data_IF_697506537500
#
_entry.id   IF_697506537500
#
_cell.length_a   1.000
_cell.length_b   1.000
_cell.length_c   1.000
_cell.angle_alpha   90.00
_cell.angle_beta   90.00
_cell.angle_gamma   90.00
#
_symmetry.space_group_name_H-M   'P 1'
#
loop_
_entity.id
_entity.type
_entity.pdbx_description
1 polymer ?
#
# COMPACT_ATOMS: atom_id res chain seq x y z
N UNK A 1 10.41 -11.76 -6.84
CA UNK A 1 9.55 -10.65 -7.56
C UNK A 1 8.62 -9.98 -6.41
N UNK A 2 8.98 -8.78 -6.21
CA UNK A 2 7.56 -8.12 -5.39
C UNK A 2 6.35 -7.41 -5.96
N UNK A 3 5.20 -8.04 -5.63
CA UNK A 3 4.11 -7.34 -6.39
C UNK A 3 3.21 -6.60 -5.31
N UNK A 4 3.06 -5.51 -6.22
CA UNK A 4 1.78 -5.01 -5.74
C UNK A 4 1.00 -4.29 -6.20
N UNK A 5 0.21 -3.59 -5.84
CA UNK A 5 -1.50 -3.06 -6.48
C UNK A 5 -1.49 -2.25 -7.36
N UNK A 6 -0.79 -1.45 -7.40
CA UNK A 6 -0.76 -0.29 -8.18
C UNK A 6 0.61 0.35 -8.46
N UNK A 7 0.77 1.40 -9.45
CA UNK A 7 1.58 1.65 -10.11
C UNK A 7 2.02 2.49 -9.14
N UNK A 8 1.56 3.36 -8.00
CA UNK A 8 1.90 4.20 -6.84
C UNK A 8 2.45 3.61 -5.89
N UNK A 9 1.68 2.39 -5.51
CA UNK A 9 3.18 1.61 -4.34
C UNK A 9 4.33 1.46 -4.76
N UNK A 10 4.54 0.76 -6.79
CA UNK A 10 5.62 0.59 -7.17
C UNK A 10 6.75 1.65 -6.88
N UNK A 11 6.37 3.16 -7.45
CA UNK A 11 6.94 4.51 -6.90
C UNK A 11 7.86 4.51 -5.96
N UNK A 12 6.82 4.65 -4.44
CA UNK A 12 7.18 4.60 -3.28
C UNK A 12 8.11 3.56 -2.80
N UNK A 13 8.03 2.49 -2.95
CA UNK A 13 9.25 1.24 -2.88
C UNK A 13 10.17 1.87 -3.45
N UNK A 14 10.34 1.62 -4.94
CA UNK A 14 11.79 2.26 -4.85
C UNK A 14 12.26 3.37 -4.86
N UNK A 15 11.72 4.36 -4.87
CA UNK A 15 12.01 5.61 -4.09
C UNK A 15 12.64 5.58 -2.87
N UNK A 16 11.74 4.83 -1.62
CA UNK A 16 12.00 5.05 -0.36
C UNK A 16 13.33 3.58 0.22
N UNK A 17 13.27 2.72 -0.45
CA UNK A 17 13.92 1.54 -0.45
C UNK A 17 14.69 0.97 -1.36
N UNK A 18 15.29 2.13 -2.07
CA UNK A 18 16.08 1.51 -3.49
C UNK A 18 16.82 0.29 -2.85
N UNK A 19 17.84 0.67 -2.15
CA UNK A 19 18.70 -0.18 -1.67
C UNK A 19 18.92 -1.58 -1.33
N UNK A 20 17.39 -1.72 -0.96
CA UNK A 20 16.95 -3.23 -0.42
C UNK A 20 16.44 -3.68 -1.49
N UNK A 21 15.66 -3.36 -2.29
CA UNK A 21 14.46 -3.77 -3.69
C UNK A 21 15.87 -4.07 -4.98
N UNK A 22 16.81 -3.23 -5.08
CA UNK A 22 17.43 -3.29 -6.30
C UNK A 22 17.81 -4.96 -6.73
N UNK A 23 17.59 -5.77 -5.80
CA UNK A 23 17.64 -7.33 -6.09
C UNK A 23 16.08 -7.90 -6.08
N UNK A 24 15.37 -7.03 -6.42
CA UNK A 24 14.27 -7.68 -6.57
C UNK A 24 13.61 -6.64 -7.85
N UNK A 25 12.80 -7.57 -8.69
CA UNK A 25 11.89 -7.09 -9.73
C UNK A 25 10.64 -6.64 -9.02
N UNK A 26 10.14 -5.74 -9.31
CA UNK A 26 8.62 -5.37 -8.63
C UNK A 26 7.85 -4.54 -9.95
N UNK A 27 6.66 -5.63 -9.66
CA UNK A 27 6.00 -5.32 -10.50
C UNK A 27 4.50 -4.72 -10.15
N UNK A 28 3.62 -4.03 -10.83
CA UNK A 28 2.16 -3.81 -10.17
C UNK A 28 1.22 -4.98 -10.92
N UNK A 29 0.29 -4.90 -10.34
CA UNK A 29 -1.14 -6.02 -10.78
C UNK A 29 -2.26 -5.52 -10.90
N UNK A 30 -2.55 -4.13 -11.08
CA UNK A 30 -3.69 -3.08 -11.18
C UNK A 30 -4.84 -3.48 -10.58
N UNK A 31 -4.58 -3.98 -9.22
CA UNK A 31 -5.70 -3.31 -8.12
C UNK A 31 -5.37 -4.63 -7.51
N UNK A 32 -6.26 -4.98 -6.27
CA UNK A 32 -6.41 -5.97 -5.19
C UNK A 32 -6.86 -6.92 -5.40
N UNK A 33 -7.82 -7.25 -6.59
CA UNK A 33 -8.61 -8.11 -7.25
C UNK A 33 -7.47 -9.20 -7.54
N UNK A 34 -6.58 -8.68 -8.56
CA UNK A 34 -5.57 -9.33 -9.43
C UNK A 34 -4.57 -9.74 -8.29
N UNK A 35 -4.14 -9.15 -7.27
CA UNK A 35 -3.38 -9.24 -6.33
C UNK A 35 -3.91 -10.76 -5.82
N UNK A 36 -4.64 -10.87 -5.01
CA UNK A 36 -5.56 -11.34 -4.52
C UNK A 36 -5.84 -13.45 -5.26
N UNK A 37 -6.36 -12.89 -6.59
CA UNK A 37 -6.11 -13.71 -7.50
C UNK A 37 -4.74 -14.88 -8.00
N UNK A 38 -3.79 -13.91 -8.07
CA UNK A 38 -2.41 -14.50 -8.19
C UNK A 38 -1.83 -15.30 -6.85
N UNK A 39 -2.47 -14.77 -5.92
CA UNK A 39 -1.78 -15.28 -4.68
C UNK A 39 -2.33 -16.58 -4.59
N UNK A 40 -3.54 -16.96 -4.74
CA UNK A 40 -4.39 -17.92 -5.12
C UNK A 40 -4.15 -19.30 -5.61
N UNK A 41 -3.74 -18.24 -7.09
CA UNK A 41 -2.79 -19.24 -8.01
C UNK A 41 -1.79 -19.97 -7.81
N UNK A 42 -0.49 -19.17 -7.58
CA UNK A 42 0.31 -19.45 -6.87
C UNK A 42 0.58 -20.48 -5.60
N UNK A 43 -0.39 -20.11 -4.33
CA UNK A 43 -0.58 -21.49 -3.58
C UNK A 43 -1.41 -22.35 -3.81
N UNK A 44 -2.09 -22.57 -4.98
CA UNK A 44 -2.73 -24.13 -5.21
C UNK A 44 -1.81 -24.15 -6.38
N UNK A 45 -1.03 -24.17 -7.02
CA UNK A 45 0.46 -24.79 -7.21
C UNK A 45 1.63 -24.64 -6.60
N UNK A 46 1.65 -24.27 -5.56
CA UNK A 46 2.81 -25.19 -4.82
C UNK A 46 1.95 -25.82 -4.09
N UNK A 47 0.59 -26.18 -3.38
CA UNK A 47 -0.22 -27.14 -2.93
C UNK A 47 0.06 -28.75 -3.79
N UNK A 48 -0.35 -28.29 -4.77
CA UNK A 48 0.15 -29.42 -6.46
C UNK A 48 1.66 -29.27 -6.44
N UNK A 49 2.38 -29.30 -5.91
CA UNK A 49 3.89 -29.76 -5.19
C UNK A 49 4.71 -29.22 -6.60
N UNK A 50 4.27 -28.26 -7.28
CA UNK A 50 5.61 -27.35 -8.29
C UNK A 50 6.26 -26.55 -7.61
N UNK A 51 7.71 -26.57 -7.56
CA UNK A 51 8.76 -25.69 -7.25
C UNK A 51 8.64 -24.35 -7.44
N UNK A 52 8.30 -23.43 -6.78
CA UNK A 52 8.21 -21.77 -7.50
C UNK A 52 9.14 -21.28 -7.17
N UNK A 53 9.85 -20.37 -7.50
CA UNK A 53 10.41 -19.21 -7.23
C UNK A 53 9.74 -18.46 -6.27
N UNK A 54 10.52 -17.70 -5.34
CA UNK A 54 9.75 -16.86 -3.89
C UNK A 54 9.00 -15.75 -4.38
N UNK A 55 7.74 -15.28 -4.45
CA UNK A 55 7.20 -14.46 -4.58
C UNK A 55 6.66 -13.68 -3.30
N UNK A 56 6.78 -12.58 -3.64
CA UNK A 56 6.39 -11.02 -2.27
C UNK A 56 5.24 -10.58 -2.80
N UNK A 57 4.06 -10.77 -1.88
CA UNK A 57 3.16 -9.74 -2.00
C UNK A 57 3.01 -8.39 -1.03
N UNK A 58 2.94 -7.42 -1.17
CA UNK A 58 2.50 -6.11 -0.57
C UNK A 58 1.30 -5.32 -1.02
N UNK A 59 0.47 -5.47 -0.27
CA UNK A 59 -0.98 -4.84 -0.61
C UNK A 59 -1.57 -3.97 0.57
N UNK A 60 -2.31 -2.77 0.51
CA UNK A 60 -2.83 -2.43 1.52
C UNK A 60 -4.34 -3.00 2.07
N UNK A 61 -4.11 -2.94 3.24
CA UNK A 61 -5.53 -3.60 4.23
C UNK A 61 -7.06 -2.59 3.88
N UNK A 62 -7.03 -1.88 3.64
CA UNK A 62 -8.10 -1.32 2.91
C UNK A 62 -9.38 -1.55 3.33
N UNK A 63 -9.61 -1.19 4.86
CA UNK A 63 -10.74 -1.93 5.29
C UNK A 63 -11.22 -3.55 4.97
N UNK A 64 -10.67 -3.84 4.29
CA UNK A 64 -11.01 -5.43 3.87
C UNK A 64 -9.99 -6.29 4.07
N UNK A 65 -9.89 -7.00 5.09
CA UNK A 65 -8.56 -7.44 5.48
C UNK A 65 -8.81 -9.10 4.17
N UNK A 66 -7.92 -9.57 3.96
CA UNK A 66 -7.79 -10.63 3.09
C UNK A 66 -7.91 -11.64 4.18
N UNK A 67 -8.09 -13.32 4.07
CA UNK A 67 -8.07 -14.37 4.93
C UNK A 67 -6.23 -14.91 4.59
N UNK A 68 -6.04 -14.29 3.05
CA UNK A 68 -4.50 -15.01 2.46
C UNK A 68 -3.27 -14.93 3.47
N UNK A 69 -2.63 -16.06 3.64
CA UNK A 69 -1.36 -16.08 4.53
C UNK A 69 -0.16 -16.46 3.76
N UNK A 70 0.85 -16.25 4.42
CA UNK A 70 2.05 -16.64 3.40
C UNK A 70 2.52 -18.28 3.64
N UNK A 71 2.89 -18.79 2.22
CA UNK A 71 3.09 -20.28 2.34
C UNK A 71 4.76 -20.29 1.78
N UNK A 72 5.41 -21.17 1.74
CA UNK A 72 6.56 -21.57 1.79
C UNK A 72 7.35 -20.55 0.56
N UNK A 73 6.47 -20.29 -0.65
CA UNK A 73 7.32 -19.68 -1.57
C UNK A 73 6.01 -18.60 -1.94
N UNK A 74 4.84 -18.46 -1.33
CA UNK A 74 4.42 -17.43 -1.47
C UNK A 74 4.42 -16.51 -0.22
N UNK A 75 5.10 -15.23 0.19
CA UNK A 75 5.03 -14.35 1.15
C UNK A 75 4.04 -12.99 0.90
N UNK A 76 2.78 -13.34 1.72
CA UNK A 76 2.17 -12.43 1.60
C UNK A 76 2.46 -11.23 3.23
N UNK A 77 2.22 -9.83 2.68
CA UNK A 77 2.33 -9.04 3.79
C UNK A 77 0.98 -7.82 3.34
N UNK A 78 0.36 -7.61 4.21
CA UNK A 78 -0.77 -6.89 3.84
C UNK A 78 -0.44 -5.53 5.61
N UNK A 79 -0.34 -4.52 4.26
CA UNK A 79 -0.04 -3.07 5.57
C UNK A 79 -1.09 -3.04 5.83
N UNK A 80 -0.84 -2.89 7.16
CA UNK A 80 -1.98 -2.58 8.43
C UNK A 80 -2.37 -0.71 8.31
N UNK A 81 -1.27 -0.41 7.38
CA UNK A 81 -1.16 1.33 7.87
C UNK A 81 -2.34 1.76 6.73
N UNK A 82 -2.73 3.06 6.70
CA UNK A 82 -3.63 4.03 5.74
C UNK A 82 -2.44 4.85 5.15
N UNK A 83 -2.23 5.07 3.65
CA UNK A 83 -1.72 6.47 3.34
C UNK A 83 -1.13 7.27 4.24
N UNK A 84 -2.11 7.88 4.98
CA UNK A 84 -1.75 8.68 5.75
C UNK A 84 -1.00 8.15 6.94
N UNK A 85 -0.60 7.21 7.33
CA UNK A 85 0.63 6.72 8.69
C UNK A 85 1.77 6.60 7.51
N UNK A 86 1.88 6.76 6.34
CA UNK A 86 2.75 6.94 5.59
C UNK A 86 3.17 8.18 5.35
N UNK A 87 2.30 9.33 5.59
CA UNK A 87 2.62 10.32 5.17
C UNK A 87 2.90 11.27 6.48
N UNK A 88 2.71 10.64 7.64
CA UNK A 88 3.70 11.37 9.10
C UNK A 88 5.24 11.06 9.52
N UNK A 89 5.89 10.47 8.24
CA UNK A 89 7.11 9.96 8.52
C UNK A 89 8.37 11.07 7.83
N UNK A 90 7.96 11.52 6.83
CA UNK A 90 8.73 12.57 6.34
C UNK A 90 8.01 13.61 5.32
N UNK A 91 7.45 14.80 6.36
CA UNK A 91 6.84 15.82 5.21
C UNK A 91 7.41 16.56 4.46
N UNK A 92 8.62 16.88 4.42
CA UNK A 92 9.69 16.88 3.25
C UNK A 92 9.35 16.01 1.97
N UNK A 93 9.98 14.90 2.05
CA UNK A 93 9.26 14.56 0.85
C UNK A 93 8.38 14.31 0.04
N UNK A 94 7.05 14.40 1.29
CA UNK A 94 5.84 14.48 0.30
C UNK A 94 5.44 16.25 -0.14
N UNK A 95 5.64 16.54 0.06
CA UNK A 95 6.10 18.52 -0.05
C UNK A 95 6.66 18.38 -1.41
N UNK A 96 8.04 17.35 -1.65
CA UNK A 96 8.97 17.53 -2.82
C UNK A 96 7.71 16.81 -3.64
N UNK A 97 7.19 16.01 -3.53
CA UNK A 97 6.14 15.22 -4.52
C UNK A 97 5.04 15.82 -4.84
N UNK A 98 4.64 16.69 -3.90
CA UNK A 98 3.07 16.89 -4.35
C UNK A 98 3.13 18.72 -5.14
N UNK A 99 4.20 19.28 -4.95
CA UNK A 99 4.65 20.12 -5.38
C UNK A 99 5.44 20.08 -6.93
N UNK A 100 5.56 18.96 -7.34
CA UNK A 100 6.44 18.41 -8.41
C UNK A 100 5.49 18.47 -9.61
N UNK A 101 5.19 19.43 -10.32
CA UNK A 101 4.23 19.06 -11.79
C UNK A 101 4.97 18.10 -12.37
N UNK A 102 5.60 17.45 -12.67
CA UNK A 102 6.59 16.27 -13.12
C UNK A 102 5.67 14.96 -12.83
N UNK A 103 4.62 14.92 -11.21
CA UNK A 103 4.59 13.69 -10.45
C UNK A 103 2.89 13.94 -10.81
N UNK A 104 2.18 15.29 -10.10
CA UNK A 104 1.34 15.06 -10.26
C UNK A 104 0.87 16.19 -11.32
N UNK A 105 -0.17 16.19 -11.93
CA UNK A 105 -0.82 16.83 -12.54
C UNK A 105 -1.45 18.47 -12.37
N UNK A 106 -1.83 18.34 -11.22
CA UNK A 106 -2.17 19.73 -10.68
C UNK A 106 -1.14 20.00 -9.48
N UNK A 107 -0.10 20.32 -9.08
CA UNK A 107 0.97 20.67 -8.04
C UNK A 107 0.31 21.56 -7.56
N UNK A 108 0.23 21.22 -6.01
CA UNK A 108 0.07 22.42 -4.42
C UNK A 108 1.29 23.32 -5.08
N UNK A 109 1.26 24.52 -4.82
CA UNK A 109 2.06 25.95 -4.97
C UNK A 109 2.98 26.09 -3.76
N UNK A 110 2.34 25.78 -2.44
CA UNK A 110 3.48 26.08 -1.17
C UNK A 110 3.39 24.70 -0.18
N UNK A 111 4.27 24.90 0.68
CA UNK A 111 4.75 23.59 1.36
C UNK A 111 3.48 23.92 2.56
N UNK A 112 2.88 24.82 2.70
CA UNK A 112 1.23 25.35 3.72
C UNK A 112 0.27 24.81 3.11
N UNK A 113 0.35 25.32 1.15
CA UNK A 113 -0.95 24.07 1.27
C UNK A 113 -0.64 22.53 1.80
N UNK A 114 0.55 22.34 1.03
CA UNK A 114 0.68 20.36 1.19
C UNK A 114 -0.01 20.24 2.57
N UNK A 115 0.65 20.93 3.95
CA UNK A 115 0.21 21.08 5.24
C UNK A 115 -1.35 21.04 5.71
N UNK A 116 -2.04 21.69 5.47
CA UNK A 116 -3.09 21.60 5.43
C UNK A 116 -3.88 20.69 4.81
N UNK A 117 -4.11 20.46 3.51
CA UNK A 117 -4.24 19.39 3.01
C UNK A 117 -4.32 18.13 3.18
N UNK A 118 -3.11 17.97 4.35
CA UNK A 118 -2.98 16.67 4.15
C UNK A 118 -3.69 16.47 6.18
N UNK A 119 -3.18 17.48 6.59
CA UNK A 119 -4.15 17.83 7.45
C UNK A 119 -5.59 17.25 7.79
N UNK A 120 -6.25 18.16 6.95
CA UNK A 120 -7.42 18.14 6.50
C UNK A 120 -7.77 16.45 5.88
N UNK A 121 -7.29 15.87 5.06
CA UNK A 121 -7.08 14.13 4.60
C UNK A 121 -6.88 13.69 6.46
N UNK A 122 -6.33 14.02 7.00
CA UNK A 122 -6.00 13.41 7.78
C UNK A 122 -7.19 13.00 9.22
N UNK A 123 -7.53 14.45 9.16
CA UNK A 123 -9.28 14.49 9.98
C UNK A 123 -10.32 13.79 9.62
N UNK A 124 -10.49 14.16 8.12
CA UNK A 124 -11.31 13.26 7.68
C UNK A 124 -11.20 12.08 7.52
N UNK A 125 -10.32 11.49 7.81
CA UNK A 125 -9.73 9.85 8.43
C UNK A 125 -10.26 9.19 9.80
N UNK A 126 -10.66 10.47 10.51
CA UNK A 126 -10.91 10.31 12.04
C UNK A 126 -12.01 10.65 12.14
N UNK A 127 -13.02 11.10 11.32
CA UNK A 127 -14.96 10.71 11.52
C UNK A 127 -15.04 9.40 11.11
N UNK A 128 -14.77 8.49 9.94
CA UNK A 128 -14.80 7.79 9.75
C UNK A 128 -14.09 6.50 10.55
N UNK A 129 -13.34 7.00 11.75
CA UNK A 129 -12.62 6.34 12.49
C UNK A 129 -13.41 5.75 13.85
N UNK A 130 -13.62 6.83 14.27
CA UNK A 130 -14.45 7.54 15.43
C UNK A 130 -15.79 6.63 15.28
N UNK A 131 -16.97 6.98 14.57
CA UNK A 131 -17.90 6.16 13.56
C UNK A 131 -17.82 4.79 13.63
N UNK A 132 -16.73 4.55 13.61
CA UNK A 132 -16.40 2.85 13.66
C UNK A 132 -16.36 2.47 14.76
N UNK A 133 -15.79 2.89 16.02
CA UNK A 133 -15.30 3.04 16.96
C UNK A 133 -16.40 2.76 18.22
N UNK A 134 -17.19 3.96 17.26
CA UNK A 134 -18.83 3.83 17.96
C UNK A 134 -19.42 3.15 17.54
N UNK A 135 -19.36 2.82 16.72
CA UNK A 135 -20.45 1.61 15.87
C UNK A 135 -20.26 0.12 16.83
N UNK A 136 -18.79 0.09 17.00
CA UNK A 136 -18.35 -1.35 17.50
C UNK A 136 -18.72 -1.20 18.82
N UNK A 137 -18.44 -0.12 19.41
CA UNK A 137 -18.84 0.34 21.15
C UNK A 137 -20.23 0.05 21.24
N UNK A 138 -21.35 0.29 20.64
CA UNK A 138 -22.99 -0.07 20.53
C UNK A 138 -22.84 -1.48 20.77
N UNK A 139 -21.96 -2.87 20.67
CA UNK A 139 -22.12 -3.89 20.15
C UNK A 139 -23.87 -4.23 20.04
N UNK A 140 -24.36 -4.44 18.68
CA UNK A 140 -25.17 -5.47 17.55
C UNK A 140 -24.38 -7.06 17.45
#
# INVERSE_FOLDING_TARGET
TVFVEGVDDSAVLEAGFSSILRRYKIKDLGGRREVEKEINQLQSAERNGMNLAPRYFIFDRDEMPTGLRSSRFVKVLQWERRCLENYLLDFDVLADLLMNGDVVKSPLTSVGEVQKTLKDLALAQIDDLVAKQVYLGYRY
#
